data_IF_142895780753
#
_entry.id   IF_142895780753
#
_cell.length_a   1.000
_cell.length_b   1.000
_cell.length_c   1.000
_cell.angle_alpha   90.00
_cell.angle_beta   90.00
_cell.angle_gamma   90.00
#
_symmetry.space_group_name_H-M   'P 1'
#
loop_
_entity.id
_entity.type
_entity.pdbx_description
1 polymer ?
#
# COMPACT_ATOMS: atom_id res chain seq x y z
N UNK A 1 -40.66 -3.80 -2.32
CA UNK A 1 -39.76 -5.05 -1.69
C UNK A 1 -39.37 -4.63 -0.31
N UNK A 2 -38.27 -3.46 -0.23
CA UNK A 2 -37.56 -3.03 1.16
C UNK A 2 -38.46 -2.69 2.28
N UNK A 3 -40.05 -2.34 1.63
CA UNK A 3 -40.75 -1.46 2.64
C UNK A 3 -41.59 -2.68 3.48
N UNK A 4 -41.87 -3.88 2.63
CA UNK A 4 -42.08 -5.01 3.51
C UNK A 4 -41.12 -5.61 4.59
N UNK A 5 -39.69 -5.89 4.12
CA UNK A 5 -38.31 -6.26 5.02
C UNK A 5 -38.44 -5.78 5.85
N UNK A 6 -38.51 -4.15 5.81
CA UNK A 6 -38.38 -3.10 7.21
C UNK A 6 -39.51 -3.50 8.01
N UNK A 7 -40.72 -3.44 7.66
CA UNK A 7 -41.93 -3.35 8.46
C UNK A 7 -41.71 -4.93 9.17
N UNK A 8 -41.35 -6.45 8.40
CA UNK A 8 -41.39 -7.29 9.09
C UNK A 8 -40.17 -7.32 10.68
N UNK A 9 -38.90 -6.98 10.13
CA UNK A 9 -38.16 -6.47 10.96
C UNK A 9 -38.95 -5.47 12.37
N UNK A 10 -39.04 -4.44 12.14
CA UNK A 10 -39.56 -3.74 13.07
C UNK A 10 -41.16 -4.35 14.09
N UNK A 11 -41.90 -5.50 12.95
CA UNK A 11 -42.75 -5.95 13.85
C UNK A 11 -42.20 -7.15 14.55
N UNK A 12 -41.25 -7.73 14.05
CA UNK A 12 -40.83 -9.06 15.23
C UNK A 12 -39.52 -8.71 15.90
N UNK A 13 -39.18 -7.56 16.29
CA UNK A 13 -37.60 -7.76 16.54
C UNK A 13 -37.83 -7.67 17.64
N UNK A 14 -38.16 -7.89 18.24
CA UNK A 14 -37.94 -8.43 19.68
C UNK A 14 -37.78 -9.73 19.88
N UNK A 15 -38.75 -10.74 19.25
CA UNK A 15 -38.73 -12.22 18.92
C UNK A 15 -37.05 -12.38 18.46
N UNK A 16 -36.99 -11.59 17.43
CA UNK A 16 -35.19 -12.12 16.28
C UNK A 16 -34.18 -11.65 17.61
N UNK A 17 -34.30 -10.81 17.91
CA UNK A 17 -33.21 -10.28 19.55
C UNK A 17 -33.28 -11.41 20.48
N UNK A 18 -34.33 -11.69 21.11
CA UNK A 18 -34.18 -13.24 21.90
C UNK A 18 -34.13 -14.21 21.42
N UNK A 19 -34.16 -14.86 19.92
CA UNK A 19 -33.37 -15.72 19.47
C UNK A 19 -31.98 -15.27 19.44
N UNK A 20 -31.57 -14.48 18.74
CA UNK A 20 -29.98 -14.00 18.87
C UNK A 20 -29.49 -14.42 20.02
N UNK A 21 -29.96 -13.29 21.34
CA UNK A 21 -29.80 -13.75 22.65
C UNK A 21 -29.50 -15.25 23.13
N UNK A 22 -30.16 -15.70 22.83
CA UNK A 22 -30.32 -17.47 23.16
C UNK A 22 -29.25 -18.04 22.53
N UNK A 23 -29.09 -17.85 21.20
CA UNK A 23 -28.01 -18.57 20.03
C UNK A 23 -26.41 -18.08 20.68
N UNK A 24 -26.25 -17.39 21.48
CA UNK A 24 -25.04 -16.93 21.86
C UNK A 24 -25.06 -17.01 23.51
N UNK A 25 -25.89 -17.03 24.13
CA UNK A 25 -26.24 -17.86 25.66
C UNK A 25 -27.05 -18.92 25.26
N UNK A 26 -26.61 -20.11 25.34
CA UNK A 26 -27.33 -20.92 24.85
C UNK A 26 -28.01 -22.09 26.38
N UNK A 27 -27.63 -21.14 27.44
CA UNK A 27 -28.30 -22.01 28.34
C UNK A 27 -29.52 -21.23 29.24
N UNK A 28 -29.82 -19.91 29.09
CA UNK A 28 -31.00 -19.48 29.08
C UNK A 28 -32.45 -19.61 28.56
N UNK A 29 -33.06 -19.74 29.52
CA UNK A 29 -34.74 -19.47 28.48
C UNK A 29 -34.99 -18.29 29.00
N UNK A 30 -35.70 -17.94 27.74
CA UNK A 30 -36.02 -16.34 27.49
C UNK A 30 -38.28 -16.67 28.14
N UNK A 31 -38.24 -16.26 29.36
CA UNK A 31 -39.36 -16.30 29.85
C UNK A 31 -39.92 -15.09 29.73
N UNK A 32 -41.71 -15.37 29.17
CA UNK A 32 -42.38 -13.46 28.93
C UNK A 32 -43.00 -13.32 30.37
N UNK A 33 -41.96 -12.72 31.12
CA UNK A 33 -42.77 -12.02 32.42
C UNK A 33 -43.25 -10.77 32.00
N UNK A 34 -44.71 -10.76 33.35
CA UNK A 34 -45.77 -9.93 32.82
C UNK A 34 -45.18 -7.80 33.31
N UNK A 35 -44.31 -7.94 33.62
CA UNK A 35 -43.76 -6.43 33.68
C UNK A 35 -43.29 -5.93 32.67
N UNK A 36 -44.01 -4.27 32.86
CA UNK A 36 -43.50 -3.46 31.77
C UNK A 36 -41.87 -3.75 31.13
N UNK A 37 -41.51 -4.09 30.21
CA UNK A 37 -40.24 -4.16 29.78
C UNK A 37 -39.67 -2.97 29.65
N UNK A 38 -38.80 -2.39 30.83
CA UNK A 38 -38.24 -1.58 30.71
C UNK A 38 -36.20 -1.97 30.05
N UNK A 39 -36.15 -2.70 29.30
CA UNK A 39 -34.98 -3.06 28.39
C UNK A 39 -34.80 -1.44 27.48
N UNK A 40 -33.34 -1.01 27.64
CA UNK A 40 -33.04 -0.15 27.24
C UNK A 40 -32.98 -0.58 25.48
N UNK A 41 -32.86 -1.91 25.46
CA UNK A 41 -32.48 -1.95 23.94
C UNK A 41 -33.79 -2.16 22.83
N UNK A 42 -34.89 -1.93 23.72
CA UNK A 42 -35.82 -1.21 23.07
C UNK A 42 -36.77 0.17 22.94
N UNK A 43 -35.75 0.88 23.62
CA UNK A 43 -35.89 2.43 23.36
C UNK A 43 -35.80 2.84 21.86
N UNK A 44 -36.60 3.67 21.49
CA UNK A 44 -36.38 4.28 20.11
C UNK A 44 -34.93 4.87 19.58
N UNK A 45 -34.58 5.38 20.53
CA UNK A 45 -33.27 6.26 21.12
C UNK A 45 -32.11 5.40 20.16
N UNK A 46 -32.38 4.63 21.16
CA UNK A 46 -31.12 2.98 21.09
C UNK A 46 -31.40 2.34 19.47
N UNK A 47 -32.30 1.67 19.03
CA UNK A 47 -32.72 1.31 18.09
C UNK A 47 -31.89 2.40 16.84
N UNK A 48 -32.42 3.48 17.07
CA UNK A 48 -32.23 4.70 15.49
C UNK A 48 -30.42 4.75 16.15
N UNK A 49 -30.12 4.57 16.80
CA UNK A 49 -28.18 4.08 16.55
C UNK A 49 -27.93 3.59 16.77
N UNK A 50 -28.38 2.29 16.94
CA UNK A 50 -27.85 0.68 16.68
C UNK A 50 -28.17 0.55 14.54
N UNK A 51 -28.73 1.30 14.24
CA UNK A 51 -29.90 1.23 12.68
C UNK A 51 -28.50 2.08 11.98
N UNK A 52 -27.92 3.36 13.01
CA UNK A 52 -26.75 4.15 12.25
C UNK A 52 -25.77 3.73 12.55
N UNK A 53 -25.12 2.72 13.16
CA UNK A 53 -24.17 1.68 13.35
C UNK A 53 -24.28 0.73 12.19
N UNK A 54 -25.18 0.04 12.31
CA UNK A 54 -25.21 -0.91 11.02
C UNK A 54 -25.02 -0.58 9.58
N UNK A 55 -25.85 0.99 9.35
CA UNK A 55 -25.18 1.61 7.83
C UNK A 55 -24.61 1.99 7.78
N UNK A 56 -23.73 2.63 8.76
CA UNK A 56 -22.25 3.21 8.33
C UNK A 56 -20.97 1.88 8.40
N UNK A 57 -21.46 0.90 9.19
CA UNK A 57 -20.59 -0.48 8.77
C UNK A 57 -20.61 -1.01 7.10
N UNK A 58 -22.26 -1.07 6.93
CA UNK A 58 -22.74 -1.38 5.74
C UNK A 58 -22.26 -0.35 4.39
N UNK A 59 -22.53 0.86 4.88
CA UNK A 59 -21.63 1.67 3.49
C UNK A 59 -19.99 1.80 3.69
N UNK A 60 -19.29 1.49 4.90
CA UNK A 60 -17.83 1.60 5.39
C UNK A 60 -17.20 0.31 4.33
N UNK A 61 -18.28 -0.98 4.95
CA UNK A 61 -17.74 -2.39 3.54
C UNK A 61 -18.13 -2.48 2.36
N UNK A 62 -18.78 -1.35 1.75
CA UNK A 62 -19.85 -1.15 0.55
C UNK A 62 -18.17 -0.47 -0.31
N UNK A 63 -17.71 0.39 0.59
CA UNK A 63 -17.17 1.32 -0.28
C UNK A 63 -15.54 1.08 -0.08
N UNK A 64 -14.99 -0.08 0.91
CA UNK A 64 -13.51 -0.50 1.01
C UNK A 64 -13.91 -1.81 -0.38
N UNK A 65 -15.30 -2.35 -0.85
CA UNK A 65 -15.26 -3.54 -1.38
C UNK A 65 -15.06 -3.08 -2.87
N UNK A 66 -15.73 -2.04 -3.20
CA UNK A 66 -16.00 -1.63 -4.28
C UNK A 66 -14.76 -0.62 -5.35
N UNK A 67 -14.19 0.29 -4.02
CA UNK A 67 -13.16 0.79 -4.51
C UNK A 67 -11.83 0.06 -3.20
N UNK A 68 -10.75 -0.87 -4.11
CA UNK A 68 -9.80 -1.06 -2.97
C UNK A 68 -8.99 0.42 -2.58
N UNK A 69 -8.55 0.20 -1.32
CA UNK A 69 -8.04 1.73 -1.31
C UNK A 69 -6.63 1.49 -1.65
N UNK A 70 -5.79 0.51 -2.44
CA UNK A 70 -4.91 0.57 -2.83
C UNK A 70 -4.61 0.64 -4.61
N UNK A 71 -4.43 1.97 -5.16
CA UNK A 71 -4.15 2.00 -6.07
C UNK A 71 -3.11 1.60 -6.95
N UNK A 72 -2.66 0.54 -8.10
CA UNK A 72 -1.34 0.05 -8.17
C UNK A 72 -0.41 0.98 -8.59
N UNK A 73 0.59 0.27 -7.64
CA UNK A 73 2.03 1.31 -7.37
C UNK A 73 3.22 0.59 -7.89
N UNK A 74 4.30 1.67 -8.19
CA UNK A 74 5.38 1.01 -8.35
C UNK A 74 6.43 1.47 -7.57
N UNK A 75 8.06 1.22 -6.78
CA UNK A 75 8.35 2.39 -5.92
C UNK A 75 9.79 2.07 -6.91
N UNK A 76 10.71 3.44 -6.69
CA UNK A 76 12.04 2.87 -7.30
C UNK A 76 12.94 4.27 -6.50
N UNK A 77 13.93 3.73 -5.52
CA UNK A 77 15.03 3.77 -5.03
C UNK A 77 16.30 3.61 -4.80
N UNK A 78 17.12 4.51 -4.67
CA UNK A 78 18.73 4.42 -4.12
C UNK A 78 19.06 4.44 -2.87
N UNK A 79 20.19 3.10 -2.27
CA UNK A 79 20.37 2.55 -0.75
C UNK A 79 22.16 2.62 -1.05
N UNK A 80 22.58 2.93 0.18
CA UNK A 80 23.88 2.94 0.13
C UNK A 80 24.34 1.43 0.64
N UNK A 81 25.70 1.16 0.71
CA UNK A 81 26.36 0.04 0.97
C UNK A 81 25.24 -1.00 2.62
N UNK A 82 24.71 -0.29 3.06
CA UNK A 82 24.48 -1.00 4.35
C UNK A 82 22.42 -1.29 4.33
N UNK A 83 22.19 -0.95 2.77
CA UNK A 83 21.26 -0.45 2.39
C UNK A 83 20.12 0.27 2.96
N UNK A 84 20.56 1.63 3.53
CA UNK A 84 20.19 2.27 3.88
C UNK A 84 20.54 3.73 3.08
N UNK A 85 19.64 4.63 3.46
CA UNK A 85 19.46 6.00 2.59
C UNK A 85 20.94 6.88 2.90
N UNK A 86 20.74 6.97 4.31
CA UNK A 86 21.77 7.58 5.38
C UNK A 86 23.01 7.66 5.08
N UNK A 87 23.24 5.74 4.68
CA UNK A 87 24.64 5.46 4.16
C UNK A 87 25.31 5.95 2.77
N UNK A 88 24.93 7.29 2.43
CA UNK A 88 25.09 7.88 0.99
C UNK A 88 25.98 8.55 1.10
N UNK A 89 26.99 8.56 1.14
CA UNK A 89 27.99 9.66 0.92
C UNK A 89 27.36 10.71 0.10
N UNK A 90 27.84 12.03 0.70
CA UNK A 90 27.56 13.41 -0.49
C UNK A 90 29.18 13.61 -0.84
N UNK A 91 30.15 13.31 -0.08
CA UNK A 91 31.46 13.47 -0.53
C UNK A 91 32.41 12.64 -0.62
N UNK A 92 33.09 12.11 -1.56
CA UNK A 92 33.91 10.91 -1.73
C UNK A 92 35.21 11.30 -2.55
N UNK A 93 36.43 10.78 -1.50
CA UNK A 93 37.96 11.05 -2.46
C UNK A 93 37.93 10.74 -3.69
N UNK A 94 38.55 11.28 -4.57
CA UNK A 94 39.44 10.56 -5.66
C UNK A 94 39.96 9.26 -5.65
N UNK A 95 40.05 8.48 -6.92
CA UNK A 95 40.27 7.02 -6.34
C UNK A 95 39.72 6.03 -5.79
N UNK A 96 38.34 6.46 -5.51
CA UNK A 96 37.77 5.61 -4.37
C UNK A 96 36.61 4.76 -5.12
N UNK A 97 36.10 3.61 -4.94
CA UNK A 97 34.49 3.32 -5.08
C UNK A 97 33.55 2.91 -4.54
N UNK A 98 32.20 3.01 -4.83
CA UNK A 98 30.82 3.38 -4.07
C UNK A 98 30.04 2.25 -4.12
N UNK A 99 29.87 1.63 -3.37
CA UNK A 99 28.73 0.23 -3.28
C UNK A 99 27.76 1.03 -3.19
N UNK A 100 26.61 0.89 -4.42
CA UNK A 100 24.71 1.30 -4.26
C UNK A 100 24.09 0.33 -4.49
N UNK A 101 23.10 0.16 -4.30
CA UNK A 101 22.00 -0.66 -4.70
C UNK A 101 20.81 0.41 -5.35
N UNK A 102 19.89 0.21 -6.47
CA UNK A 102 18.53 0.54 -6.71
C UNK A 102 17.76 -0.65 -6.30
N UNK A 103 16.94 -0.10 -5.90
CA UNK A 103 15.57 -1.09 -5.33
C UNK A 103 14.22 -0.68 -6.42
N UNK A 104 14.01 -1.72 -6.79
CA UNK A 104 12.71 -1.81 -6.84
C UNK A 104 11.57 -2.27 -5.84
N UNK A 105 9.89 -2.13 -5.68
CA UNK A 105 9.11 -2.27 -5.36
C UNK A 105 7.97 -2.34 -6.06
N UNK A 106 6.99 -3.87 -6.29
CA UNK A 106 6.00 -3.68 -7.00
C UNK A 106 4.68 -4.13 -6.05
N UNK A 107 3.84 -2.88 -6.34
CA UNK A 107 2.39 -3.31 -5.22
C UNK A 107 0.93 -2.89 -6.89
N UNK A 108 1.42 -3.83 -7.69
CA UNK A 108 0.59 -3.46 -8.67
C UNK A 108 -0.63 -4.17 -8.93
N UNK A 109 0.10 -5.43 -7.76
CA UNK A 109 -1.29 -6.18 -7.88
C UNK A 109 -1.35 -7.32 -8.77
N UNK A 110 -0.17 -7.24 -9.43
CA UNK A 110 -0.03 -8.45 -10.39
C UNK A 110 1.87 -8.44 -10.69
N UNK A 111 2.02 -9.41 -11.16
CA UNK A 111 3.53 -9.45 -11.92
C UNK A 111 3.65 -8.53 -13.27
N UNK A 112 4.79 -7.61 -13.03
CA UNK A 112 5.08 -7.13 -13.55
C UNK A 112 6.68 -7.21 -14.66
N UNK A 113 7.14 -6.66 -15.66
CA UNK A 113 8.43 -6.94 -16.29
C UNK A 113 9.06 -5.43 -16.32
N UNK A 114 9.77 -4.86 -15.04
CA UNK A 114 10.61 -3.92 -14.89
C UNK A 114 11.96 -3.41 -15.89
N UNK A 115 12.16 -2.35 -16.28
CA UNK A 115 13.35 -2.44 -17.08
C UNK A 115 13.97 -0.73 -16.25
N UNK A 116 14.94 -0.80 -15.65
CA UNK A 116 15.86 0.13 -14.56
C UNK A 116 16.62 0.55 -16.01
N UNK A 117 17.04 1.95 -16.17
CA UNK A 117 17.79 2.65 -16.72
C UNK A 117 18.67 3.39 -15.81
N UNK A 118 19.97 3.02 -15.88
CA UNK A 118 20.66 4.01 -14.78
C UNK A 118 22.03 4.57 -15.71
N UNK A 119 21.54 6.10 -15.63
CA UNK A 119 23.01 6.86 -16.04
C UNK A 119 23.74 7.93 -14.92
N UNK A 120 24.89 7.37 -15.19
CA UNK A 120 25.76 8.06 -14.21
C UNK A 120 26.29 9.24 -14.88
N UNK A 121 26.40 10.72 -14.86
CA UNK A 121 27.39 11.27 -15.28
C UNK A 121 28.09 12.12 -14.29
N UNK A 122 29.20 13.04 -14.96
CA UNK A 122 30.00 13.97 -14.88
C UNK A 122 30.02 15.51 -14.66
N UNK A 123 29.64 16.63 -14.20
CA UNK A 123 29.87 17.47 -15.06
C UNK A 123 29.05 17.79 -15.95
N UNK A 124 27.47 16.96 -15.82
CA UNK A 124 26.38 16.93 -17.13
C UNK A 124 26.92 15.90 -18.39
N UNK A 125 27.93 15.40 -18.59
CA UNK A 125 28.85 14.45 -19.24
C UNK A 125 28.52 13.05 -19.11
N UNK A 126 27.78 12.20 -19.47
CA UNK A 126 27.47 10.67 -19.53
C UNK A 126 28.73 10.26 -19.63
N UNK A 127 28.98 9.49 -18.26
CA UNK A 127 30.02 8.51 -18.22
C UNK A 127 29.77 7.12 -18.05
N UNK A 128 28.92 6.38 -17.57
CA UNK A 128 28.06 5.32 -17.76
C UNK A 128 27.01 5.14 -17.86
N UNK A 129 26.36 4.31 -18.49
CA UNK A 129 24.55 3.73 -18.80
C UNK A 129 24.82 1.92 -18.39
N UNK A 130 23.69 1.66 -17.85
CA UNK A 130 23.22 0.35 -17.34
C UNK A 130 21.77 0.41 -17.44
N UNK A 131 21.59 -0.89 -18.42
CA UNK A 131 19.95 -1.15 -18.21
C UNK A 131 19.83 -2.78 -17.88
N UNK A 132 18.93 -2.69 -16.76
CA UNK A 132 18.49 -4.06 -15.71
C UNK A 132 16.95 -4.33 -16.16
N UNK A 133 16.93 -5.83 -16.27
CA UNK A 133 15.89 -6.24 -16.66
C UNK A 133 15.16 -7.14 -15.55
N UNK A 134 13.95 -7.04 -14.93
CA UNK A 134 13.32 -8.19 -14.28
C UNK A 134 11.88 -8.54 -14.26
N UNK A 135 11.16 -9.82 -14.21
CA UNK A 135 10.10 -9.76 -14.32
C UNK A 135 9.82 -9.76 -12.27
N UNK A 136 9.28 -8.88 -11.98
CA UNK A 136 8.68 -8.99 -10.32
C UNK A 136 8.11 -9.34 -9.80
N UNK A 137 7.61 -10.13 -8.87
CA UNK A 137 5.92 -10.71 -8.51
C UNK A 137 5.41 -9.30 -7.59
N UNK A 138 3.99 -9.43 -7.60
CA UNK A 138 3.58 -8.15 -6.94
C UNK A 138 4.01 -8.46 -5.36
N UNK A 139 4.21 -7.29 -4.47
CA UNK A 139 4.52 -7.72 -3.66
C UNK A 139 6.04 -8.19 -3.14
N UNK A 140 6.45 -7.41 -4.33
CA UNK A 140 8.03 -8.48 -3.92
C UNK A 140 9.06 -7.32 -4.22
N UNK A 141 10.37 -7.35 -4.05
CA UNK A 141 11.47 -6.06 -4.15
C UNK A 141 12.66 -6.80 -5.13
N UNK A 142 13.28 -5.79 -5.16
CA UNK A 142 14.65 -6.27 -6.12
C UNK A 142 15.76 -5.12 -6.38
N UNK A 143 16.59 -6.17 -5.48
CA UNK A 143 17.84 -5.03 -5.36
C UNK A 143 18.86 -4.88 -6.58
N UNK A 144 19.05 -3.98 -7.04
CA UNK A 144 20.12 -4.27 -8.09
C UNK A 144 21.18 -3.61 -7.72
N UNK A 145 22.28 -4.31 -7.41
CA UNK A 145 23.52 -4.16 -6.80
C UNK A 145 24.88 -3.15 -8.34
N UNK A 146 25.27 -2.11 -7.93
CA UNK A 146 26.06 -1.32 -9.02
C UNK A 146 27.25 -0.80 -7.91
N UNK A 147 28.33 -0.51 -8.93
CA UNK A 147 29.32 -0.23 -8.36
C UNK A 147 29.72 1.21 -9.02
N UNK A 148 30.43 2.19 -8.96
CA UNK A 148 30.57 3.48 -9.27
C UNK A 148 32.55 3.90 -8.92
N UNK A 149 32.99 3.48 -10.09
CA UNK A 149 34.25 4.52 -10.06
C UNK A 149 35.03 5.42 -10.15
N UNK A 150 35.49 6.57 -8.97
CA UNK A 150 35.59 8.07 -8.98
C UNK A 150 36.92 8.02 -9.77
N UNK A 151 37.47 7.84 -10.77
CA UNK A 151 38.97 8.43 -11.38
C UNK A 151 39.18 9.84 -11.39
N UNK A 152 38.39 10.68 -11.16
CA UNK A 152 38.34 11.91 -10.99
C UNK A 152 37.94 13.05 -10.78
N UNK A 153 38.05 13.95 -10.41
CA UNK A 153 37.19 14.82 -9.50
C UNK A 153 36.23 15.83 -10.51
N UNK A 154 35.18 16.29 -9.41
CA UNK A 154 34.02 16.76 -10.00
C UNK A 154 32.40 16.14 -9.70
N UNK A 155 31.42 16.80 -9.84
CA UNK A 155 30.05 16.27 -9.49
C UNK A 155 29.63 15.40 -10.01
N UNK A 156 29.14 13.69 -9.88
CA UNK A 156 28.73 12.50 -10.08
C UNK A 156 27.41 12.96 -9.91
N UNK A 157 26.14 12.34 -10.70
CA UNK A 157 25.04 12.58 -10.44
C UNK A 157 24.56 11.38 -11.37
N UNK A 158 23.61 10.68 -10.25
CA UNK A 158 23.21 9.51 -10.51
C UNK A 158 21.86 9.38 -10.61
N UNK A 159 21.30 8.89 -11.73
CA UNK A 159 19.94 8.64 -11.57
C UNK A 159 19.59 7.55 -12.56
N UNK A 160 18.48 6.96 -11.80
CA UNK A 160 17.67 5.07 -12.34
C UNK A 160 16.52 6.02 -12.22
N UNK A 161 15.64 5.77 -13.79
CA UNK A 161 14.80 5.71 -14.23
C UNK A 161 13.71 4.35 -14.44
N UNK A 162 12.28 4.23 -13.90
CA UNK A 162 11.89 3.16 -13.96
C UNK A 162 10.80 3.24 -14.60
N UNK A 163 10.74 2.02 -15.86
CA UNK A 163 9.66 1.64 -16.96
C UNK A 163 9.82 -0.04 -16.61
N UNK A 164 8.35 -0.10 -17.68
CA UNK A 164 7.39 -1.27 -17.26
C UNK A 164 6.88 -1.76 -18.75
N UNK A 165 6.99 -3.06 -19.04
CA UNK A 165 6.60 -3.52 -20.16
C UNK A 165 5.59 -4.05 -20.44
N UNK A 166 3.99 -2.87 -20.77
CA UNK A 166 2.88 -3.49 -21.07
C UNK A 166 2.06 -2.93 -22.23
N UNK A 167 1.92 -3.80 -23.66
CA UNK A 167 2.43 -4.61 -24.32
C UNK A 167 4.06 -3.94 -25.28
N UNK A 168 4.13 -2.76 -24.78
CA UNK A 168 5.52 -1.87 -25.09
C UNK A 168 6.08 -1.64 -24.05
N UNK A 169 7.11 -0.48 -23.87
CA UNK A 169 8.17 0.05 -22.77
C UNK A 169 7.65 1.11 -23.13
N UNK A 170 7.08 1.04 -21.19
CA UNK A 170 6.07 2.89 -20.65
C UNK A 170 7.03 3.21 -19.72
N UNK A 171 7.77 5.04 -19.75
CA UNK A 171 7.63 4.99 -18.93
C UNK A 171 7.15 5.06 -17.15
N UNK A 172 7.26 5.18 -16.18
CA UNK A 172 6.34 4.67 -15.44
C UNK A 172 6.37 6.51 -14.79
N UNK A 173 6.73 7.59 -15.24
CA UNK A 173 7.07 8.24 -14.39
C UNK A 173 7.90 8.73 -13.33
N UNK A 174 8.76 7.46 -12.90
CA UNK A 174 9.30 7.44 -11.42
C UNK A 174 10.72 7.59 -11.79
N UNK A 175 11.38 8.31 -11.45
CA UNK A 175 12.86 8.36 -10.66
C UNK A 175 13.34 8.65 -9.89
N UNK A 176 14.88 7.91 -9.41
CA UNK A 176 15.63 8.60 -8.33
C UNK A 176 16.58 9.35 -8.60
N UNK A 177 17.23 10.22 -8.60
CA UNK A 177 18.55 10.90 -8.37
C UNK A 177 19.17 11.13 -7.33
N UNK A 178 20.53 11.25 -7.51
CA UNK A 178 21.54 11.50 -6.18
C UNK A 178 23.12 12.10 -6.93
N UNK A 179 23.09 13.13 -6.42
CA UNK A 179 24.19 13.99 -6.55
C UNK A 179 26.13 13.50 -5.34
N UNK A 180 26.68 13.33 -6.29
CA UNK A 180 28.30 13.20 -5.04
C UNK A 180 28.92 13.66 -5.32
N UNK A 181 29.57 14.99 -4.70
CA UNK A 181 31.05 15.46 -5.25
C UNK A 181 32.16 14.67 -4.93
N UNK A 182 33.44 14.97 -5.83
CA UNK A 182 34.40 14.45 -5.64
C UNK A 182 35.89 14.79 -5.96
N UNK A 183 36.46 14.76 -4.52
CA UNK A 183 37.44 16.17 -4.25
C UNK A 183 38.42 15.60 -3.94
#
# INVERSE_FOLDING_TARGET
MLSLAIYLIWKYRADIIGFLALAVHSKDVVDKGRGNPRTVLFDEDVLTIALAVVVFSAGFLAVNYLWPPTSPYAVIYIVGPDGKFSSIPQRVPVGSSLNLSIGVYNAEGRAVWYVVLLNISRNGVEVANYTFMRILANGSSWLIPFTIEFDRPGNYTVEAQLWKYEPKLTYTNKYVRIEISVG
#
